data_IF_140929988612
#
_entry.id   IF_140929988612
#
_cell.length_a   1.000
_cell.length_b   1.000
_cell.length_c   1.000
_cell.angle_alpha   90.00
_cell.angle_beta   90.00
_cell.angle_gamma   90.00
#
_symmetry.space_group_name_H-M   'P 1'
#
loop_
_entity.id
_entity.type
_entity.pdbx_description
1 polymer ?
#
# COMPACT_ATOMS: atom_id res chain seq x y z
N UNK A 1 -14.91 29.19 8.30
CA UNK A 1 -14.49 27.96 9.41
C UNK A 1 -15.49 27.64 10.63
N UNK A 2 -15.75 26.75 10.50
CA UNK A 2 -16.40 25.99 11.58
C UNK A 2 -15.74 25.81 12.95
N UNK A 3 -16.64 26.43 14.09
CA UNK A 3 -15.29 26.99 15.17
C UNK A 3 -16.10 25.05 15.92
N UNK A 4 -15.31 24.24 15.40
CA UNK A 4 -15.31 23.02 16.09
C UNK A 4 -13.98 22.23 15.89
N UNK A 5 -13.52 21.41 16.51
CA UNK A 5 -12.66 20.35 16.43
C UNK A 5 -13.21 19.60 14.39
N UNK A 6 -11.48 19.63 14.27
CA UNK A 6 -11.56 19.21 12.80
C UNK A 6 -11.59 17.83 12.75
N UNK A 7 -12.54 17.26 11.96
CA UNK A 7 -12.69 15.51 11.80
C UNK A 7 -11.67 15.22 10.44
N UNK A 8 -10.77 14.54 10.57
CA UNK A 8 -9.44 14.33 9.77
C UNK A 8 -9.16 12.71 9.54
N UNK A 9 -9.11 12.57 8.44
CA UNK A 9 -8.83 11.30 7.50
C UNK A 9 -8.07 11.18 6.47
N UNK A 10 -6.61 10.53 7.00
CA UNK A 10 -5.37 11.02 5.64
C UNK A 10 -5.26 9.58 4.69
N UNK A 11 -5.90 8.63 5.44
CA UNK A 11 -4.87 7.03 4.97
C UNK A 11 -6.88 6.65 4.58
N UNK A 12 -7.15 6.08 3.36
CA UNK A 12 -8.21 5.70 2.75
C UNK A 12 -7.95 5.11 1.63
N UNK A 13 -8.96 3.94 0.70
CA UNK A 13 -8.43 3.23 -0.27
C UNK A 13 -10.04 3.55 -1.10
N UNK A 14 -10.09 3.53 -2.18
CA UNK A 14 -10.82 3.18 -2.86
C UNK A 14 -10.77 2.14 -4.14
N UNK A 15 -11.95 2.27 -5.31
CA UNK A 15 -11.64 0.78 -5.78
C UNK A 15 -10.69 1.29 -7.29
N UNK A 16 -10.01 2.32 -7.04
CA UNK A 16 -8.47 2.35 -7.57
C UNK A 16 -7.83 1.53 -6.92
N UNK A 17 -7.74 1.12 -6.36
CA UNK A 17 -6.85 0.33 -5.45
C UNK A 17 -7.34 -1.34 -5.08
N UNK A 18 -7.37 -1.36 -3.60
CA UNK A 18 -8.14 -2.56 -3.50
C UNK A 18 -9.40 -2.34 -2.14
N UNK A 19 -10.06 -0.85 -2.02
CA UNK A 19 -11.11 -0.39 -1.26
C UNK A 19 -12.37 -0.58 -2.35
N UNK A 20 -13.43 -0.39 -1.59
CA UNK A 20 -14.78 -1.43 -2.29
C UNK A 20 -16.21 -0.23 -2.72
N UNK A 21 -15.30 0.94 -2.58
CA UNK A 21 -15.96 2.13 -2.67
C UNK A 21 -15.49 3.21 -3.69
N UNK A 22 -16.20 3.96 -4.89
CA UNK A 22 -16.11 4.39 -5.81
C UNK A 22 -15.27 5.86 -5.62
N UNK A 23 -14.90 6.91 -5.77
CA UNK A 23 -14.44 8.15 -5.24
C UNK A 23 -15.43 9.36 -4.49
N UNK A 24 -16.44 8.84 -5.74
CA UNK A 24 -17.85 9.48 -5.15
C UNK A 24 -18.48 8.45 -3.70
N UNK A 25 -18.58 7.71 -3.43
CA UNK A 25 -18.96 7.10 -2.78
C UNK A 25 -18.03 7.47 -1.66
N UNK A 26 -17.22 7.54 -1.52
CA UNK A 26 -16.02 8.11 -0.17
C UNK A 26 -16.55 9.50 -0.10
N UNK A 27 -16.40 10.59 -0.80
CA UNK A 27 -16.68 11.75 -0.85
C UNK A 27 -18.13 12.20 -0.08
N UNK A 28 -19.34 10.97 -0.38
CA UNK A 28 -20.21 11.38 0.32
C UNK A 28 -20.24 10.58 1.77
N UNK A 29 -19.61 9.53 2.28
CA UNK A 29 -19.57 9.02 3.15
C UNK A 29 -18.93 10.12 4.57
N UNK A 30 -17.65 10.29 3.77
CA UNK A 30 -16.87 11.66 4.06
C UNK A 30 -18.04 13.10 4.51
N UNK A 31 -18.58 13.51 3.54
CA UNK A 31 -19.46 14.57 3.81
C UNK A 31 -21.00 13.93 5.05
N UNK A 32 -21.52 12.85 5.17
CA UNK A 32 -22.15 12.78 5.76
C UNK A 32 -21.53 12.27 7.03
N UNK A 33 -19.94 12.56 7.59
CA UNK A 33 -19.41 12.44 8.55
C UNK A 33 -18.58 13.74 9.29
N UNK A 34 -19.40 14.84 8.55
CA UNK A 34 -18.60 16.05 8.54
C UNK A 34 -16.82 16.37 8.25
N UNK A 35 -16.55 15.48 7.85
CA UNK A 35 -14.46 15.49 7.47
C UNK A 35 -14.68 16.40 6.57
N UNK A 36 -13.67 16.83 7.37
CA UNK A 36 -13.27 18.21 6.60
C UNK A 36 -11.83 18.49 6.11
N UNK A 37 -10.84 17.52 6.73
CA UNK A 37 -9.21 16.86 6.05
C UNK A 37 -9.15 15.61 5.81
N UNK A 38 -8.77 15.57 5.01
CA UNK A 38 -8.86 14.05 4.34
C UNK A 38 -7.98 14.07 3.23
N UNK A 39 -7.38 12.39 2.62
CA UNK A 39 -6.54 12.23 1.95
C UNK A 39 -6.85 10.91 1.15
N UNK A 40 -7.27 10.37 0.17
CA UNK A 40 -6.91 9.14 -0.82
C UNK A 40 -5.64 8.65 -1.35
N UNK A 41 -5.66 7.32 -0.75
CA UNK A 41 -3.99 7.41 -0.46
C UNK A 41 -4.14 5.56 -1.32
N UNK A 42 -4.88 5.95 -2.31
CA UNK A 42 -4.36 4.39 -3.07
C UNK A 42 -3.69 3.58 -3.23
N UNK A 43 -3.03 2.28 -3.25
CA UNK A 43 -2.09 1.54 -3.54
C UNK A 43 -1.45 1.86 -4.74
N UNK A 44 -0.46 2.52 -4.80
CA UNK A 44 0.17 2.29 -6.17
C UNK A 44 -1.01 3.54 -7.64
N UNK A 45 -1.88 4.17 -7.22
CA UNK A 45 -2.79 4.62 -7.47
C UNK A 45 -3.25 6.27 -7.08
N UNK A 46 -3.61 6.47 -8.61
CA UNK A 46 -4.17 8.40 -8.32
C UNK A 46 -5.47 8.56 -9.18
N UNK A 47 -5.82 7.30 -9.00
CA UNK A 47 -7.31 7.32 -9.76
C UNK A 47 -8.24 7.65 -8.92
N UNK A 48 -8.30 8.22 -8.37
CA UNK A 48 -9.40 8.82 -7.75
C UNK A 48 -9.41 10.13 -8.19
N UNK A 49 -8.06 10.91 -7.81
CA UNK A 49 -7.96 12.31 -8.47
C UNK A 49 -8.16 12.91 -9.80
N UNK A 50 -8.09 11.46 -10.72
CA UNK A 50 -8.05 11.93 -12.17
C UNK A 50 -9.78 11.54 -12.23
N UNK A 51 -10.55 10.92 -11.58
CA UNK A 51 -12.08 10.85 -11.15
C UNK A 51 -12.43 12.35 -11.16
N UNK A 52 -12.02 13.18 -10.14
CA UNK A 52 -12.19 14.44 -9.91
C UNK A 52 -12.00 15.68 -10.91
N UNK A 53 -10.54 15.21 -11.33
CA UNK A 53 -10.44 16.29 -12.85
C UNK A 53 -11.26 15.87 -14.17
N UNK A 54 -11.49 14.19 -14.47
CA UNK A 54 -12.38 13.93 -15.45
C UNK A 54 -14.48 14.54 -15.13
N UNK A 55 -14.31 14.85 -13.91
CA UNK A 55 -15.84 15.23 -13.60
C UNK A 55 -16.50 14.27 -12.84
N UNK A 56 -16.23 12.89 -12.98
CA UNK A 56 -17.00 11.69 -12.68
C UNK A 56 -16.89 11.60 -10.74
N UNK A 57 -16.37 12.36 -10.30
CA UNK A 57 -16.67 12.78 -9.16
C UNK A 57 -16.38 14.26 -8.33
N UNK A 58 -17.32 14.74 -7.43
CA UNK A 58 -17.35 15.95 -7.40
C UNK A 58 -17.07 16.49 -5.29
N UNK A 59 -15.95 16.98 -5.66
CA UNK A 59 -15.41 17.74 -4.45
C UNK A 59 -17.18 18.20 -3.82
N UNK A 60 -16.78 18.48 -2.23
CA UNK A 60 -17.49 19.12 -2.17
C UNK A 60 -16.57 20.23 -1.46
N UNK A 61 -17.66 21.59 -1.30
CA UNK A 61 -17.12 23.07 -0.75
C UNK A 61 -16.89 23.27 1.22
N UNK A 62 -15.65 23.50 1.11
CA UNK A 62 -15.19 23.60 2.45
C UNK A 62 -14.67 22.68 3.37
N UNK A 63 -14.13 21.55 2.48
CA UNK A 63 -13.14 20.39 2.53
C UNK A 63 -11.89 20.86 2.40
N UNK A 64 -10.86 20.42 2.87
CA UNK A 64 -9.40 20.33 2.34
C UNK A 64 -9.04 18.62 2.12
N UNK A 65 -8.63 18.73 1.10
CA UNK A 65 -8.52 17.24 0.15
C UNK A 65 -6.90 17.74 -0.12
N UNK A 66 -5.91 17.08 0.51
CA UNK A 66 -4.56 16.28 0.35
C UNK A 66 -4.40 15.12 -0.85
N UNK A 67 -4.03 15.79 -1.92
CA UNK A 67 -3.46 14.85 -3.06
C UNK A 67 -2.29 13.79 -2.35
N UNK A 68 -2.60 12.55 -2.31
CA UNK A 68 -1.94 11.13 -1.41
C UNK A 68 -1.81 10.11 -2.62
N UNK A 69 -0.92 9.15 -1.94
CA UNK A 69 -0.63 7.79 -2.72
C UNK A 69 -0.06 6.99 -1.41
N UNK A 70 -0.72 5.09 -1.47
CA UNK A 70 0.48 4.61 -0.60
C UNK A 70 1.18 4.27 -1.75
N UNK A 71 2.57 4.24 -1.59
CA UNK A 71 3.48 3.67 -3.08
C UNK A 71 4.17 2.01 -1.89
N UNK A 72 3.74 0.82 -2.24
CA UNK A 72 4.01 -0.39 -2.19
C UNK A 72 5.68 -0.96 -2.59
N UNK A 73 6.39 -0.69 -1.58
CA UNK A 73 7.89 -0.80 -1.43
C UNK A 73 8.65 -2.12 -0.95
N UNK A 74 9.85 -2.21 -1.26
CA UNK A 74 10.88 -3.44 -1.02
C UNK A 74 11.77 -3.27 0.11
N UNK A 75 11.65 -3.76 1.30
CA UNK A 75 12.51 -3.43 2.35
C UNK A 75 12.90 -4.93 2.44
N UNK A 76 14.65 -5.22 2.26
CA UNK A 76 15.03 -6.79 2.59
C UNK A 76 14.49 -7.82 1.89
N UNK A 77 13.27 -7.35 0.93
CA UNK A 77 12.48 -8.74 0.15
C UNK A 77 11.13 -8.62 0.61
N UNK A 78 10.70 -7.91 1.84
CA UNK A 78 9.18 -7.33 2.86
C UNK A 78 9.05 -6.59 1.86
N UNK A 79 7.75 -6.75 1.89
CA UNK A 79 6.35 -5.22 1.74
C UNK A 79 6.72 -4.85 2.82
N UNK A 80 6.44 -3.22 2.37
CA UNK A 80 6.44 -2.26 3.14
C UNK A 80 6.06 -1.02 2.11
N UNK A 81 5.04 -0.16 3.23
CA UNK A 81 4.33 0.83 2.18
C UNK A 81 5.28 2.49 2.34
N UNK A 82 4.57 3.36 1.51
CA UNK A 82 5.37 4.99 2.00
C UNK A 82 3.90 5.66 1.65
N UNK A 83 3.57 6.01 2.54
CA UNK A 83 2.57 7.33 2.30
C UNK A 83 3.27 8.50 1.27
N UNK A 84 2.76 9.31 0.49
CA UNK A 84 2.57 10.12 -0.19
C UNK A 84 2.16 11.56 -0.02
N UNK A 85 2.07 12.86 0.47
CA UNK A 85 0.76 13.74 1.17
C UNK A 85 1.49 14.84 0.40
N UNK A 86 0.69 15.63 -0.30
CA UNK A 86 0.72 17.16 -1.14
C UNK A 86 0.98 16.73 -2.69
N UNK A 87 1.19 15.31 -3.56
CA UNK A 87 1.95 14.90 -4.55
C UNK A 87 1.05 15.61 -5.77
N UNK A 88 1.66 15.92 -7.00
CA UNK A 88 1.92 16.50 -8.15
C UNK A 88 0.35 14.86 -8.47
N UNK A 89 -0.61 15.10 -8.71
CA UNK A 89 -1.38 14.12 -9.25
C UNK A 89 -0.62 13.86 -11.02
N UNK A 90 -0.52 14.58 -11.93
CA UNK A 90 0.37 14.09 -13.57
C UNK A 90 1.93 13.82 -12.47
N UNK A 91 2.71 14.22 -12.26
CA UNK A 91 3.94 13.57 -12.09
C UNK A 91 4.16 12.55 -11.52
N UNK A 92 3.15 11.98 -10.57
CA UNK A 92 2.63 10.72 -10.04
C UNK A 92 2.07 9.41 -10.90
N UNK A 93 0.76 10.12 -11.54
CA UNK A 93 0.19 9.65 -12.91
C UNK A 93 1.50 9.04 -13.68
N UNK A 94 2.39 10.05 -14.17
CA UNK A 94 3.09 9.68 -15.50
C UNK A 94 4.26 8.53 -14.48
N UNK A 95 4.54 8.59 -13.54
CA UNK A 95 5.51 7.24 -12.68
C UNK A 95 4.37 6.19 -12.60
N UNK A 96 3.45 6.05 -12.02
CA UNK A 96 2.88 4.93 -11.92
C UNK A 96 2.52 3.90 -12.99
N UNK A 97 2.03 4.86 -14.15
CA UNK A 97 1.89 4.06 -15.61
C UNK A 97 3.07 3.69 -16.22
N UNK A 98 4.39 4.39 -16.31
CA UNK A 98 5.60 3.75 -16.76
C UNK A 98 5.94 2.61 -15.80
N UNK A 99 5.68 2.63 -14.40
CA UNK A 99 6.09 1.44 -14.09
C UNK A 99 5.00 0.35 -13.65
N UNK A 100 3.90 0.47 -14.28
CA UNK A 100 2.60 -0.49 -13.68
C UNK A 100 1.88 -0.31 -15.53
N UNK A 101 3.42 -0.21 -16.52
CA UNK A 101 2.69 -0.51 -18.35
C UNK A 101 2.64 -2.03 -18.51
N UNK A 102 1.54 -1.82 -18.90
CA UNK A 102 1.48 -3.39 -19.42
C UNK A 102 2.35 -4.67 -20.01
N UNK A 103 3.59 -3.73 -20.83
CA UNK A 103 4.78 -4.51 -20.94
C UNK A 103 5.74 -4.71 -19.50
N UNK A 104 5.84 -4.13 -18.73
CA UNK A 104 6.36 -4.37 -17.50
C UNK A 104 5.93 -5.54 -16.13
N UNK A 105 4.37 -5.35 -16.52
CA UNK A 105 3.19 -6.37 -15.54
C UNK A 105 3.36 -7.84 -16.28
N UNK A 106 3.93 -7.68 -17.66
CA UNK A 106 4.54 -8.92 -18.19
C UNK A 106 5.69 -9.60 -18.42
N UNK A 107 6.12 -8.71 -18.37
CA UNK A 107 7.93 -8.93 -17.79
C UNK A 107 8.16 -9.50 -16.59
N UNK A 108 7.09 -8.84 -15.37
CA UNK A 108 7.29 -9.15 -14.29
C UNK A 108 6.71 -10.59 -14.40
N UNK A 109 5.60 -11.05 -14.61
CA UNK A 109 4.90 -11.91 -14.41
C UNK A 109 5.52 -13.26 -15.50
N UNK A 110 6.61 -13.07 -15.98
CA UNK A 110 7.09 -13.98 -16.56
C UNK A 110 8.69 -14.70 -16.21
N UNK A 111 9.38 -13.45 -15.16
CA UNK A 111 9.90 -13.36 -14.67
C UNK A 111 9.96 -14.14 -13.48
N UNK A 112 8.75 -14.32 -12.60
CA UNK A 112 7.88 -14.69 -11.43
C UNK A 112 7.79 -16.28 -12.03
N UNK A 113 7.31 -16.54 -13.24
CA UNK A 113 7.15 -17.60 -13.47
C UNK A 113 8.68 -18.29 -13.70
N UNK A 114 9.35 -17.80 -14.30
CA UNK A 114 10.56 -18.13 -15.18
C UNK A 114 11.34 -18.97 -13.50
N UNK A 115 11.62 -18.14 -12.43
CA UNK A 115 12.06 -18.56 -10.89
C UNK A 115 11.33 -19.81 -10.49
N UNK A 116 9.51 -19.84 -10.63
CA UNK A 116 9.05 -20.99 -10.13
C UNK A 116 9.49 -22.45 -11.00
N UNK A 117 9.75 -22.00 -12.24
CA UNK A 117 9.83 -23.11 -12.86
C UNK A 117 11.48 -23.56 -12.31
N UNK A 118 12.30 -22.67 -12.05
CA UNK A 118 13.80 -23.29 -11.54
C UNK A 118 13.56 -24.07 -10.37
N UNK A 119 12.82 -23.71 -9.29
CA UNK A 119 12.58 -24.74 -8.48
C UNK A 119 12.01 -25.69 -8.59
N UNK A 120 10.68 -25.83 -9.38
CA UNK A 120 10.20 -26.87 -10.00
C UNK A 120 11.11 -28.06 -10.85
N UNK A 121 11.98 -27.66 -11.20
CA UNK A 121 13.24 -28.42 -11.90
C UNK A 121 14.08 -28.76 -10.74
N UNK A 122 14.55 -27.91 -9.85
CA UNK A 122 15.10 -28.35 -8.79
C UNK A 122 14.25 -29.16 -7.36
N UNK A 123 13.00 -29.04 -7.66
CA UNK A 123 12.31 -30.44 -6.98
C UNK A 123 11.79 -31.50 -7.86
N UNK A 124 12.80 -31.85 -9.26
CA UNK A 124 12.37 -32.83 -10.16
C UNK A 124 10.58 -33.04 -10.00
N UNK A 125 9.68 -31.74 -10.33
CA UNK A 125 8.77 -31.78 -11.00
C UNK A 125 8.23 -31.55 -12.84
N UNK A 126 7.61 -32.59 -13.01
CA UNK A 126 7.18 -32.47 -14.36
C UNK A 126 6.21 -31.46 -14.93
N UNK A 127 6.48 -30.52 -15.87
CA UNK A 127 5.82 -29.51 -16.36
C UNK A 127 6.12 -29.11 -17.70
N UNK A 128 5.18 -28.76 -18.57
CA UNK A 128 5.66 -28.06 -19.80
C UNK A 128 6.45 -26.98 -19.95
N UNK A 129 8.05 -26.77 -20.02
CA UNK A 129 9.06 -25.81 -20.20
C UNK A 129 8.51 -24.95 -20.84
N UNK A 130 7.67 -25.30 -22.13
CA UNK A 130 6.58 -23.88 -23.21
C UNK A 130 5.58 -22.85 -22.32
N UNK A 131 5.36 -23.26 -21.15
CA UNK A 131 4.95 -22.37 -20.65
C UNK A 131 4.52 -20.55 -20.75
N UNK A 132 4.36 -19.97 -20.82
CA UNK A 132 4.43 -18.94 -20.50
C UNK A 132 2.91 -17.66 -19.66
N UNK A 133 3.41 -16.56 -19.09
CA UNK A 133 2.86 -15.67 -19.07
C UNK A 133 3.07 -14.13 -19.32
N UNK A 134 2.64 -13.88 -20.11
CA UNK A 134 2.18 -12.90 -21.24
C UNK A 134 0.84 -11.82 -21.26
N UNK A 135 -0.21 -12.06 -20.64
CA UNK A 135 -1.28 -10.75 -20.59
C UNK A 135 -0.94 -9.89 -19.14
N UNK A 136 0.09 -10.29 -18.33
CA UNK A 136 0.24 -8.64 -17.35
C UNK A 136 -0.86 -9.22 -16.13
N UNK A 137 -1.63 -9.97 -16.01
CA UNK A 137 -2.35 -9.69 -14.43
C UNK A 137 -1.68 -10.29 -13.64
N UNK A 138 -2.20 -9.87 -12.78
CA UNK A 138 -2.13 -9.72 -11.14
C UNK A 138 -1.71 -11.73 -10.76
N UNK A 139 -0.86 -11.69 -10.49
CA UNK A 139 -0.55 -13.09 -10.13
C UNK A 139 -0.36 -14.49 -11.22
N UNK A 140 -0.43 -13.86 -12.31
CA UNK A 140 -0.35 -14.58 -13.71
C UNK A 140 1.07 -15.75 -13.84
N UNK A 141 1.73 -15.31 -13.35
CA UNK A 141 3.03 -16.09 -13.32
C UNK A 141 2.95 -17.68 -12.61
N UNK A 142 2.25 -17.03 -10.86
CA UNK A 142 2.05 -18.13 -10.33
C UNK A 142 0.69 -19.08 -10.70
N UNK A 143 -0.29 -18.72 -11.10
CA UNK A 143 -1.96 -19.08 -11.64
C UNK A 143 -0.98 -20.26 -12.90
N UNK A 144 -0.74 -19.56 -13.60
CA UNK A 144 -0.06 -20.38 -14.97
C UNK A 144 0.75 -21.40 -14.33
N UNK A 145 2.01 -21.53 -13.29
CA UNK A 145 2.59 -22.73 -12.85
C UNK A 145 1.55 -23.45 -12.54
N UNK A 146 0.59 -22.99 -10.93
CA UNK A 146 -0.44 -23.81 -10.38
C UNK A 146 -1.05 -24.70 -11.36
N UNK A 147 -1.76 -24.25 -12.44
CA UNK A 147 -2.50 -24.96 -13.79
C UNK A 147 -1.13 -26.36 -13.97
N UNK A 148 -0.32 -25.89 -14.52
CA UNK A 148 0.60 -27.20 -15.01
C UNK A 148 0.84 -27.89 -14.25
N UNK A 149 1.31 -27.71 -12.75
CA UNK A 149 1.47 -28.60 -12.10
C UNK A 149 0.56 -29.67 -11.96
N UNK A 150 -0.66 -28.98 -11.72
CA UNK A 150 -1.69 -30.21 -11.66
C UNK A 150 -2.60 -30.86 -12.52
N UNK A 151 -1.53 -30.47 -13.84
CA UNK A 151 -2.48 -31.53 -14.98
C UNK A 151 -1.13 -32.92 -14.93
N UNK A 152 -0.21 -33.01 -13.81
CA UNK A 152 0.81 -33.95 -13.85
C UNK A 152 0.30 -34.25 -12.50
N UNK A 153 -0.25 -35.74 -12.21
CA UNK A 153 -0.44 -36.49 -10.93
C UNK A 153 0.34 -36.51 -9.82
N UNK A 154 1.45 -37.39 -10.57
CA UNK A 154 2.85 -37.65 -9.85
C UNK A 154 3.39 -36.51 -9.04
N UNK A 155 3.31 -35.24 -9.89
CA UNK A 155 3.73 -33.87 -8.75
C UNK A 155 2.76 -33.74 -7.49
N UNK A 156 1.47 -34.30 -7.67
CA UNK A 156 0.40 -34.40 -6.71
C UNK A 156 0.54 -35.17 -5.39
N UNK A 157 1.12 -36.46 -6.04
CA UNK A 157 1.63 -37.87 -5.27
C UNK A 157 2.86 -37.20 -4.13
N UNK A 158 3.42 -36.64 -4.78
CA UNK A 158 4.98 -35.91 -4.57
C UNK A 158 4.73 -35.08 -3.11
N UNK A 159 4.03 -34.12 -3.76
CA UNK A 159 3.51 -33.07 -2.90
C UNK A 159 2.24 -32.62 -2.98
N UNK A 160 0.83 -33.25 -2.18
CA UNK A 160 -0.34 -33.37 -1.81
C UNK A 160 -0.56 -32.02 -2.02
N UNK A 161 0.44 -30.76 -1.28
CA UNK A 161 -0.68 -29.18 -1.31
C UNK A 161 -0.73 -28.77 -2.36
N UNK A 162 0.46 -29.20 -3.16
CA UNK A 162 0.65 -28.70 -4.75
C UNK A 162 -1.22 -28.34 -5.96
N UNK A 163 -2.54 -29.24 -4.74
CA UNK A 163 -3.43 -29.73 -5.92
C UNK A 163 -4.16 -28.41 -4.93
N UNK A 164 -3.68 -27.79 -4.06
CA UNK A 164 -4.65 -26.58 -3.52
C UNK A 164 -3.82 -25.04 -3.42
N UNK A 165 -4.80 -24.32 -4.59
CA UNK A 165 -4.28 -23.13 -4.75
C UNK A 165 -3.80 -21.87 -3.46
N UNK A 166 -4.88 -21.75 -2.73
CA UNK A 166 -4.42 -21.14 -1.58
C UNK A 166 -3.13 -21.51 -0.94
N UNK A 167 -3.32 -22.66 -0.21
CA UNK A 167 -2.00 -23.37 0.49
C UNK A 167 -1.09 -23.10 -0.10
N UNK A 168 -1.25 -23.33 -1.39
CA UNK A 168 0.80 -23.49 -2.08
C UNK A 168 1.02 -22.27 -2.08
N UNK A 169 -0.05 -21.05 -2.64
CA UNK A 169 -0.03 -19.36 -2.28
C UNK A 169 0.66 -19.26 -1.06
N UNK A 170 -0.08 -19.28 -0.07
CA UNK A 170 0.71 -18.41 1.23
C UNK A 170 1.25 -19.22 2.43
N UNK A 171 1.32 -20.53 2.62
CA UNK A 171 2.32 -21.46 2.96
C UNK A 171 3.56 -21.98 2.56
N UNK A 172 3.55 -21.73 1.18
CA UNK A 172 5.08 -21.97 0.39
C UNK A 172 5.12 -21.16 -1.06
N UNK A 173 4.44 -20.25 -1.78
CA UNK A 173 5.15 -19.45 -2.34
C UNK A 173 5.72 -18.19 -2.20
N UNK A 174 4.74 -17.79 -1.30
CA UNK A 174 5.19 -16.20 -0.33
C UNK A 174 5.73 -16.62 0.73
N UNK A 175 6.08 -17.74 1.56
CA UNK A 175 6.25 -18.18 2.80
C UNK A 175 8.12 -18.32 2.09
N UNK A 176 8.85 -17.18 2.86
CA UNK A 176 10.36 -17.01 2.94
C UNK A 176 11.09 -18.60 3.33
N UNK A 177 10.10 -19.40 4.66
CA UNK A 177 10.90 -19.76 4.90
C UNK A 177 11.14 -21.48 3.96
N UNK A 178 9.96 -21.43 3.32
CA UNK A 178 9.17 -22.62 2.25
C UNK A 178 10.53 -22.94 1.14
N UNK A 179 10.62 -24.32 0.55
CA UNK A 179 11.78 -24.25 -0.10
C UNK A 179 10.91 -23.95 -1.73
N UNK A 180 9.41 -23.61 -1.84
CA UNK A 180 8.87 -22.89 -3.03
C UNK A 180 8.84 -21.81 -2.83
N UNK A 181 9.35 -20.89 -2.15
CA UNK A 181 9.04 -19.58 -2.17
C UNK A 181 10.01 -18.79 -3.59
N UNK A 182 8.99 -17.95 -3.93
CA UNK A 182 9.16 -16.82 -4.80
C UNK A 182 9.07 -15.78 -4.24
N UNK A 183 10.24 -14.70 -4.56
CA UNK A 183 10.42 -13.40 -4.53
C UNK A 183 9.31 -12.87 -5.55
N UNK A 184 8.63 -11.81 -4.64
CA UNK A 184 7.47 -11.21 -6.14
C UNK A 184 7.84 -9.71 -5.78
N UNK A 185 8.85 -9.36 -4.76
CA UNK A 185 9.19 -8.05 -4.07
C UNK A 185 10.49 -7.55 -4.96
N UNK A 186 10.79 -8.26 -5.87
CA UNK A 186 12.47 -7.77 -6.44
C UNK A 186 12.25 -6.58 -8.32
N UNK A 187 10.89 -6.25 -7.83
CA UNK A 187 11.11 -5.11 -9.39
C UNK A 187 10.08 -3.99 -8.03
N UNK A 188 9.37 -4.22 -6.83
CA UNK A 188 9.16 -2.83 -6.30
C UNK A 188 10.46 -2.10 -6.04
N UNK A 189 9.95 -0.61 -5.76
CA UNK A 189 10.88 -0.02 -5.25
C UNK A 189 11.44 0.63 -3.85
N UNK A 190 12.45 0.65 -3.74
CA UNK A 190 13.22 0.82 -1.86
C UNK A 190 12.24 2.11 -1.38
N UNK A 191 12.99 2.40 -0.45
CA UNK A 191 12.21 3.30 0.60
C UNK A 191 13.04 4.64 0.16
N UNK A 192 14.17 4.34 -0.18
CA UNK A 192 14.88 5.96 -1.34
C UNK A 192 14.31 6.19 -2.42
N UNK A 193 13.74 4.81 -3.52
CA UNK A 193 13.32 5.00 -4.94
C UNK A 193 11.86 5.63 -4.60
N UNK A 194 10.71 5.62 -3.58
CA UNK A 194 9.30 6.05 -2.97
C UNK A 194 9.48 7.43 -2.35
N UNK A 195 10.70 7.55 -1.64
CA UNK A 195 10.88 8.63 -1.43
C UNK A 195 11.35 9.99 -2.39
N UNK A 196 12.20 9.38 -3.10
CA UNK A 196 12.72 10.30 -4.05
C UNK A 196 11.41 10.60 -5.22
N UNK A 197 10.69 9.68 -5.58
CA UNK A 197 9.51 10.07 -6.58
C UNK A 197 8.37 10.64 -5.84
N UNK A 198 7.76 10.69 -4.67
CA UNK A 198 6.91 11.83 -3.90
C UNK A 198 7.38 13.33 -3.85
N UNK A 199 8.86 13.06 -3.28
CA UNK A 199 9.73 14.66 -3.38
C UNK A 199 9.60 15.32 -4.72
N UNK A 200 9.69 14.53 -6.04
CA UNK A 200 9.60 14.72 -7.35
C UNK A 200 8.55 15.09 -7.84
N UNK A 201 7.65 14.61 -7.10
CA UNK A 201 6.18 14.94 -6.94
C UNK A 201 5.87 15.88 -6.24
N UNK A 202 6.85 16.80 -5.31
CA UNK A 202 6.38 17.94 -4.39
C UNK A 202 5.83 17.58 -3.32
N UNK A 203 5.68 16.00 -3.04
CA UNK A 203 4.87 16.12 -1.54
C UNK A 203 5.92 15.62 -0.40
N UNK A 204 4.71 14.67 1.08
CA UNK A 204 6.19 14.77 1.92
C UNK A 204 6.08 13.47 1.68
N UNK A 205 7.46 12.47 2.33
CA UNK A 205 7.02 11.18 2.51
C UNK A 205 6.62 10.70 4.01
N UNK A 206 5.88 9.81 3.81
CA UNK A 206 5.60 9.14 5.49
C UNK A 206 5.44 7.90 5.55
N UNK A 207 6.07 7.30 6.53
CA UNK A 207 6.06 5.68 7.02
C UNK A 207 4.92 5.41 7.30
N UNK A 208 3.88 4.36 6.36
CA UNK A 208 2.24 3.95 6.50
C UNK A 208 2.90 2.85 7.37
N UNK A 209 1.68 2.99 8.49
CA UNK A 209 1.80 1.89 9.72
C UNK A 209 2.75 0.89 10.35
N UNK A 210 3.53 1.60 11.11
CA UNK A 210 4.90 0.57 11.32
C UNK A 210 4.69 -0.34 11.86
N UNK A 211 3.50 -0.73 12.67
CA UNK A 211 3.64 -1.87 13.53
C UNK A 211 2.63 -2.88 12.55
N UNK A 212 1.86 -3.14 11.68
CA UNK A 212 1.20 -3.64 10.94
C UNK A 212 1.93 -4.96 10.27
N UNK A 213 3.22 -4.52 9.99
CA UNK A 213 4.22 -5.92 10.32
C UNK A 213 4.32 -6.74 10.96
N UNK A 214 3.47 -6.56 12.12
CA UNK A 214 3.73 -7.72 13.42
C UNK A 214 5.38 -7.65 13.85
N UNK A 215 5.97 -6.20 13.57
CA UNK A 215 7.19 -5.79 14.13
C UNK A 215 7.45 -6.16 15.43
N UNK A 216 8.41 -6.65 16.03
CA UNK A 216 9.36 -6.20 17.53
C UNK A 216 9.24 -4.47 17.57
N UNK A 217 9.04 -3.82 19.11
CA UNK A 217 9.68 -1.97 19.00
C UNK A 217 10.85 -2.00 18.11
N UNK A 218 11.86 -3.04 18.26
CA UNK A 218 12.93 -2.75 17.95
C UNK A 218 13.60 -2.48 16.58
N UNK A 219 12.63 -3.79 15.80
CA UNK A 219 12.86 -3.98 14.51
C UNK A 219 11.85 -2.68 13.77
N UNK A 220 10.91 -2.38 14.36
CA UNK A 220 10.06 -1.06 14.05
C UNK A 220 10.64 -0.08 14.09
N UNK A 221 11.50 0.35 15.06
CA UNK A 221 12.50 1.64 15.39
C UNK A 221 13.70 1.30 14.08
N UNK A 222 14.32 0.67 13.48
CA UNK A 222 14.85 -0.25 12.41
C UNK A 222 14.24 0.19 11.39
N UNK A 223 12.80 -0.20 10.92
CA UNK A 223 12.52 0.34 10.19
C UNK A 223 12.07 2.10 10.02
N UNK A 224 11.92 2.55 10.85
CA UNK A 224 11.84 3.74 11.43
C UNK A 224 13.01 4.93 10.50
N UNK A 225 14.37 4.00 11.40
CA UNK A 225 15.73 4.77 10.99
C UNK A 225 15.89 4.44 9.50
N UNK A 226 15.55 3.04 8.90
CA UNK A 226 15.86 2.92 7.59
C UNK A 226 14.86 4.37 6.54
N UNK A 227 14.08 4.51 6.91
CA UNK A 227 13.11 5.53 6.02
C UNK A 227 13.44 6.99 6.30
N UNK A 228 13.71 7.17 7.50
CA UNK A 228 14.30 8.43 7.85
C UNK A 228 15.69 8.72 7.40
N UNK A 229 16.31 7.87 6.79
CA UNK A 229 18.06 7.72 5.89
C UNK A 229 17.67 7.95 4.57
N UNK A 230 16.47 6.99 4.05
CA UNK A 230 15.47 7.47 2.88
C UNK A 230 15.42 8.76 2.18
N UNK A 231 15.20 9.45 3.83
CA UNK A 231 14.55 10.97 3.51
C UNK A 231 13.25 11.29 3.91
N UNK A 232 12.56 10.34 4.94
CA UNK A 232 11.16 10.52 4.73
C UNK A 232 10.94 11.48 6.55
N UNK A 233 10.21 12.52 5.52
CA UNK A 233 9.74 13.41 6.87
C UNK A 233 8.83 13.38 7.65
N UNK A 234 8.08 11.95 7.82
CA UNK A 234 6.83 11.71 8.85
C UNK A 234 6.65 10.37 8.98
N UNK A 235 5.58 9.75 9.80
CA UNK A 235 5.24 9.00 10.45
C UNK A 235 3.89 8.93 10.43
N UNK A 236 3.25 7.76 9.99
CA UNK A 236 1.82 7.13 10.24
C UNK A 236 2.02 7.23 12.42
N UNK A 237 1.41 7.79 12.67
CA UNK A 237 0.72 7.64 14.60
C UNK A 237 0.25 7.09 14.50
N UNK A 238 -1.29 7.52 14.03
CA UNK A 238 -2.41 6.84 14.35
C UNK A 238 -2.88 6.02 13.02
N UNK A 239 -3.05 4.74 13.78
CA UNK A 239 -3.50 3.63 12.64
C UNK A 239 -4.11 2.34 13.39
N UNK A 240 -5.46 2.31 12.63
CA UNK A 240 -6.44 0.92 13.41
C UNK A 240 -5.86 0.03 13.81
N UNK A 241 -4.70 -0.36 13.06
CA UNK A 241 -4.18 -1.80 13.34
C UNK A 241 -3.42 -1.41 14.94
N UNK A 242 -3.04 -0.42 15.49
CA UNK A 242 -2.40 -0.02 16.45
C UNK A 242 -2.75 -0.51 18.10
N UNK A 243 -1.81 -1.41 18.55
CA UNK A 243 -2.29 -1.90 19.97
C UNK A 243 -2.26 -0.70 21.22
N UNK A 244 -2.47 -0.86 22.19
CA UNK A 244 -2.16 -0.32 23.38
C UNK A 244 -0.74 0.06 23.28
N UNK A 245 -0.54 1.30 23.83
CA UNK A 245 0.90 1.48 23.74
C UNK A 245 2.20 1.97 22.53
N UNK A 246 1.37 1.48 21.25
CA UNK A 246 1.61 1.17 20.01
C UNK A 246 2.28 3.01 19.61
N UNK A 247 1.05 3.63 19.77
CA UNK A 247 0.53 5.32 19.72
C UNK A 247 1.99 6.19 20.00
N UNK A 248 2.23 5.94 21.74
CA UNK A 248 3.23 6.34 22.78
C UNK A 248 4.64 6.32 22.02
N UNK A 249 4.77 4.94 21.86
CA UNK A 249 6.04 4.73 21.01
C UNK A 249 6.45 5.01 20.01
N UNK A 250 5.62 4.89 18.91
CA UNK A 250 5.78 6.23 17.89
C UNK A 250 5.89 7.60 18.12
N UNK A 251 5.36 8.11 19.16
CA UNK A 251 5.35 9.57 19.44
C UNK A 251 6.96 9.70 19.61
N UNK A 252 7.18 8.41 20.67
CA UNK A 252 8.90 8.51 21.01
C UNK A 252 9.43 8.46 20.05
N UNK A 253 9.56 7.68 19.26
CA UNK A 253 10.17 7.71 17.70
C UNK A 253 10.73 8.74 16.66
N UNK A 254 9.25 9.40 16.69
CA UNK A 254 9.20 10.61 16.01
C UNK A 254 9.37 11.66 16.61
N UNK A 255 9.24 11.71 17.70
CA UNK A 255 10.53 13.10 18.23
C UNK A 255 11.96 12.95 18.51
N UNK A 256 12.34 11.32 18.95
CA UNK A 256 13.81 11.42 18.74
C UNK A 256 14.34 11.36 17.21
N UNK A 257 13.55 11.02 15.96
CA UNK A 257 13.81 11.34 14.59
C UNK A 257 13.52 12.25 13.93
N UNK A 258 12.82 13.74 14.86
CA UNK A 258 12.28 15.30 14.19
C UNK A 258 11.32 14.23 13.15
N UNK A 259 10.59 13.89 12.89
CA UNK A 259 9.62 13.08 12.14
C UNK A 259 7.92 14.23 11.98
N UNK A 260 7.28 14.29 11.58
CA UNK A 260 6.05 14.96 11.64
C UNK A 260 4.97 13.62 11.83
N UNK A 261 4.17 14.00 11.84
CA UNK A 261 3.01 13.00 12.59
C UNK A 261 1.69 12.71 11.57
N UNK A 262 1.01 11.76 10.82
CA UNK A 262 -0.09 11.54 10.34
C UNK A 262 -0.84 10.65 11.18
N UNK A 263 -1.83 10.35 10.29
CA UNK A 263 -2.75 8.90 10.60
C UNK A 263 -4.15 9.02 10.12
N UNK A 264 -4.67 7.66 10.11
CA UNK A 264 -6.11 7.56 9.28
C UNK A 264 -6.42 6.07 9.48
N UNK A 265 -7.73 6.28 8.89
CA UNK A 265 -8.38 5.00 9.38
C UNK A 265 -7.94 3.74 8.15
N UNK A 266 -7.16 4.02 7.15
CA UNK A 266 -6.98 2.84 6.60
C UNK A 266 -7.93 2.13 5.77
N UNK A 267 -9.08 2.68 5.59
CA UNK A 267 -10.53 2.13 5.36
C UNK A 267 -10.67 1.46 3.92
N UNK A 268 -10.76 0.81 3.79
CA UNK A 268 -10.88 -0.72 2.51
C UNK A 268 -12.46 -0.78 2.07
N UNK A 269 -13.64 -0.15 3.06
CA UNK A 269 -14.74 -0.77 2.78
C UNK A 269 -15.04 -1.98 3.00
N UNK A 270 -15.69 -2.90 2.32
CA UNK A 270 -15.89 -4.98 2.61
C UNK A 270 -14.97 -5.19 2.58
N UNK A 271 -13.42 -5.06 2.22
CA UNK A 271 -12.06 -5.75 2.14
C UNK A 271 -11.84 -5.43 3.82
N UNK A 272 -11.89 -4.91 4.40
CA UNK A 272 -11.53 -4.44 5.78
C UNK A 272 -12.89 -4.83 6.71
N UNK A 273 -13.78 -5.05 7.06
CA UNK A 273 -14.91 -5.15 7.80
C UNK A 273 -14.50 -4.92 8.81
N UNK A 274 -15.43 -4.22 9.59
CA UNK A 274 -15.29 -3.47 10.82
C UNK A 274 -14.71 -1.91 11.63
N UNK A 275 -13.95 -1.56 10.34
CA UNK A 275 -13.11 -0.74 9.65
C UNK A 275 -14.31 0.69 9.78
N UNK A 276 -14.42 1.55 10.41
CA UNK A 276 -15.48 2.82 9.72
C UNK A 276 -14.49 4.28 9.42
N UNK A 277 -14.84 4.83 8.07
CA UNK A 277 -14.06 6.14 8.01
C UNK A 277 -14.42 7.10 9.02
N UNK A 278 -13.13 7.19 9.17
CA UNK A 278 -13.43 8.69 10.05
C UNK A 278 -13.36 8.30 11.54
N UNK A 279 -13.56 7.59 11.86
CA UNK A 279 -14.39 6.55 13.33
C UNK A 279 -12.84 5.82 13.65
N UNK A 280 -11.84 6.83 14.37
CA UNK A 280 -10.98 5.37 15.07
C UNK A 280 -11.53 4.89 16.23
N UNK A 281 -10.99 3.59 16.15
CA UNK A 281 -11.33 2.56 17.35
C UNK A 281 -10.76 3.52 18.83
N UNK A 282 -11.07 3.69 19.93
CA UNK A 282 -10.60 4.76 21.21
C UNK A 282 -10.14 5.76 20.73
N UNK A 283 -8.77 6.20 20.98
CA UNK A 283 -8.38 7.52 20.96
C UNK A 283 -7.44 7.95 19.91
N UNK A 284 -8.07 6.96 18.38
CA UNK A 284 -7.10 7.16 17.76
C UNK A 284 -7.59 8.16 16.19
N UNK A 285 -8.54 8.84 16.82
CA UNK A 285 -8.39 10.25 15.90
C UNK A 285 -7.51 11.32 15.85
N UNK A 286 -7.28 11.51 14.42
CA UNK A 286 -6.03 12.89 14.15
C UNK A 286 -6.66 13.89 14.33
N UNK A 287 -5.23 14.28 15.62
CA UNK A 287 -5.84 15.73 16.16
C UNK A 287 -5.55 17.14 15.03
N UNK A 288 -5.91 18.10 14.90
CA UNK A 288 -5.12 18.86 14.05
C UNK A 288 -3.51 19.34 14.15
N UNK A 289 -3.30 19.34 15.44
CA UNK A 289 -2.11 19.72 16.14
C UNK A 289 -1.47 18.60 15.64
N UNK A 290 -1.52 17.77 15.20
CA UNK A 290 -0.55 16.88 14.68
C UNK A 290 -0.02 16.88 13.84
N UNK A 291 -1.13 17.40 12.88
CA UNK A 291 -0.60 17.70 11.54
C UNK A 291 -0.51 18.97 10.99
N UNK A 292 -1.11 20.50 11.93
CA UNK A 292 -0.93 21.41 11.73
C UNK A 292 1.04 21.84 11.62
N UNK A 293 1.91 21.11 12.05
CA UNK A 293 3.20 21.39 11.22
C UNK A 293 3.59 21.31 9.99
N UNK A 294 3.02 20.76 10.06
CA UNK A 294 3.24 20.16 7.81
C UNK A 294 2.01 20.68 7.16
N UNK A 295 1.01 20.54 7.16
CA UNK A 295 -0.30 20.66 6.31
C UNK A 295 -0.22 21.75 5.66
N UNK A 296 0.33 23.18 5.93
CA UNK A 296 0.23 23.78 5.33
C UNK A 296 1.34 24.27 4.60
N UNK A 297 2.50 23.13 4.30
CA UNK A 297 3.61 23.46 3.60
C UNK A 297 3.28 22.58 2.46
N UNK A 298 2.26 21.57 2.25
CA UNK A 298 1.65 20.64 1.12
C UNK A 298 0.57 21.03 0.26
N UNK A 299 0.54 21.00 -1.15
CA UNK A 299 -0.63 21.07 -2.13
C UNK A 299 -1.78 20.43 -1.48
N UNK A 300 -2.92 21.21 -1.58
CA UNK A 300 -4.40 21.18 -1.57
C UNK A 300 -5.08 21.10 -2.84
N UNK A 301 -6.12 19.98 -3.13
CA UNK A 301 -7.13 20.21 -3.89
C UNK A 301 -8.20 21.64 -3.56
N UNK A 302 -8.44 21.99 -4.18
CA UNK A 302 -9.52 22.87 -4.34
C UNK A 302 -11.16 22.25 -4.74
N UNK A 303 -12.10 23.02 -4.37
CA UNK A 303 -13.25 21.98 -5.20
C UNK A 303 -13.61 22.75 -6.56
#
# INVERSE_FOLDING_TARGET
MRQGSHIIDLHMHSVHSDGTFTTQDLLNMLWDKDADIFSFTDHDSVGCYLDLEKGLAKLYQGVTLIPGVELTCSVDGNLRDMLGYGISIPVMAQYLDSRYSLENRVRKQQLILERFKEICRGKSLTFDEGITANEGRKAEGYTVMFMELNRHPENIEKYPFLNDATRLYWDHFTNKESEFYVDETFDLPSFEEAVEIIHRAGGMAFIAHPYVYGLSDEETEDLVRLAVRAGAEGMELKHQSNKKGHVEKLLQMARKYHLYTSGGTDFHGYNKPGIKLVTAFGNMQVEYEEISPWIGSVTHMEP
#
